data_IF_456512443051
#
_entry.id   IF_456512443051
#
_cell.length_a   1.000
_cell.length_b   1.000
_cell.length_c   1.000
_cell.angle_alpha   90.00
_cell.angle_beta   90.00
_cell.angle_gamma   90.00
#
_symmetry.space_group_name_H-M   'P 1'
#
loop_
_entity.id
_entity.type
_entity.pdbx_description
1 polymer ?
#
# COMPACT_ATOMS: atom_id res chain seq x y z
N UNK A 1 -5.29 13.01 -42.48
CA UNK A 1 -4.31 12.56 -41.93
C UNK A 1 -4.80 12.56 -40.71
N UNK A 2 -4.97 11.43 -40.13
CA UNK A 2 -5.67 11.09 -38.56
C UNK A 2 -4.93 11.85 -37.80
N UNK A 3 -5.19 12.77 -36.89
CA UNK A 3 -4.67 13.25 -35.79
C UNK A 3 -4.85 12.04 -34.74
N UNK A 4 -4.15 11.18 -34.78
CA UNK A 4 -3.91 10.00 -33.28
C UNK A 4 -3.98 10.52 -32.60
N UNK A 5 -5.21 10.29 -31.23
CA UNK A 5 -5.63 10.64 -30.17
C UNK A 5 -5.16 9.68 -28.82
N UNK A 6 -3.59 9.70 -29.07
CA UNK A 6 -2.57 8.79 -28.41
C UNK A 6 -1.23 9.32 -27.79
N UNK A 7 -1.40 10.42 -27.36
CA UNK A 7 -0.52 11.03 -26.52
C UNK A 7 -0.73 11.99 -24.94
N UNK A 8 -1.78 11.52 -24.68
CA UNK A 8 -1.72 11.79 -22.93
C UNK A 8 -1.61 10.24 -22.03
N UNK A 9 -0.75 9.87 -22.68
CA UNK A 9 -0.21 8.53 -21.90
C UNK A 9 1.10 8.78 -20.69
N UNK A 10 1.04 8.90 -19.56
CA UNK A 10 1.67 8.01 -18.44
C UNK A 10 2.19 9.75 -18.18
N UNK A 11 2.11 10.08 -16.72
CA UNK A 11 2.74 11.05 -16.12
C UNK A 11 3.04 10.67 -15.13
N UNK A 12 3.57 9.10 -14.66
CA UNK A 12 4.12 8.80 -13.42
C UNK A 12 4.55 9.63 -12.05
N UNK A 13 3.78 9.32 -11.42
CA UNK A 13 3.97 10.36 -10.11
C UNK A 13 5.17 9.43 -9.38
N UNK A 14 6.47 9.83 -8.78
CA UNK A 14 7.49 9.45 -7.75
C UNK A 14 6.38 9.77 -6.66
N UNK A 15 5.89 8.46 -6.21
CA UNK A 15 5.65 8.09 -4.62
C UNK A 15 6.84 7.74 -3.73
N UNK A 16 7.52 8.80 -2.78
CA UNK A 16 8.77 8.10 -2.17
C UNK A 16 7.74 7.55 -0.87
N UNK A 17 7.81 6.23 -0.37
CA UNK A 17 7.22 5.90 0.52
C UNK A 17 8.32 5.75 1.21
N UNK A 18 8.21 6.37 2.11
CA UNK A 18 8.89 6.17 3.40
C UNK A 18 8.17 5.56 4.86
N UNK A 19 8.24 4.61 4.60
CA UNK A 19 7.05 3.53 5.51
C UNK A 19 7.69 3.30 6.83
N UNK A 20 6.66 4.15 8.09
CA UNK A 20 7.08 3.61 9.60
C UNK A 20 6.14 2.45 9.93
N UNK A 21 6.99 1.09 9.47
CA UNK A 21 5.93 0.23 10.09
C UNK A 21 6.09 0.15 11.65
N UNK A 22 4.44 -0.05 11.58
CA UNK A 22 4.30 -0.65 13.55
C UNK A 22 3.56 -1.76 13.19
N UNK A 23 3.60 -2.93 13.71
CA UNK A 23 3.78 -3.91 14.06
C UNK A 23 2.72 -3.86 15.16
N UNK A 24 1.48 -3.94 15.55
CA UNK A 24 0.62 -4.45 16.89
C UNK A 24 0.05 -5.40 16.74
N UNK A 25 0.07 -6.58 17.47
CA UNK A 25 -0.50 -7.81 17.84
C UNK A 25 -1.61 -7.31 18.77
N UNK A 26 -3.00 -7.15 18.39
CA UNK A 26 -4.37 -7.34 18.83
C UNK A 26 -4.09 -8.31 20.15
N UNK A 27 -3.92 -8.71 21.05
CA UNK A 27 -4.13 -10.01 21.81
C UNK A 27 -5.21 -9.48 22.49
N UNK A 28 -6.74 -10.70 21.63
CA UNK A 28 -8.10 -10.89 22.56
C UNK A 28 -7.59 -11.14 23.99
N UNK A 29 -7.64 -9.97 25.35
CA UNK A 29 -7.48 -10.29 26.38
C UNK A 29 -8.22 -10.73 26.56
N UNK A 30 -8.52 -11.94 27.01
CA UNK A 30 -9.78 -12.50 27.57
C UNK A 30 -8.51 -13.98 28.68
N UNK A 31 -8.79 -13.76 30.11
CA UNK A 31 -8.15 -15.17 30.83
C UNK A 31 -9.21 -16.38 31.00
N UNK A 32 -8.43 -17.18 30.23
CA UNK A 32 -9.04 -18.53 30.30
C UNK A 32 -8.10 -19.67 29.57
N UNK A 33 -7.47 -20.26 30.96
CA UNK A 33 -6.82 -21.61 30.92
C UNK A 33 -7.38 -22.80 30.00
N UNK A 34 -7.46 -22.91 28.25
CA UNK A 34 -7.89 -23.48 27.68
C UNK A 34 -6.17 -24.51 26.39
N UNK A 35 -6.48 -25.33 26.47
CA UNK A 35 -5.12 -26.26 25.49
C UNK A 35 -4.94 -25.29 23.79
N UNK A 36 -3.12 -24.70 23.67
CA UNK A 36 -3.21 -23.90 22.88
C UNK A 36 -3.94 -23.81 21.83
N UNK A 37 -4.87 -23.81 21.64
CA UNK A 37 -5.31 -23.58 19.84
C UNK A 37 -4.84 -22.28 19.64
N UNK A 38 -3.98 -22.14 18.47
CA UNK A 38 -3.09 -20.71 18.39
C UNK A 38 -4.58 -19.94 18.05
N UNK A 39 -4.62 -18.68 18.69
CA UNK A 39 -5.19 -18.08 18.00
C UNK A 39 -4.77 -17.62 16.97
N UNK A 40 -5.54 -17.04 15.78
CA UNK A 40 -5.26 -16.71 14.59
C UNK A 40 -4.87 -15.24 14.76
N UNK A 41 -3.11 -15.30 15.52
CA UNK A 41 -2.99 -13.42 15.33
C UNK A 41 -3.06 -13.06 14.24
N UNK A 42 -3.80 -12.28 14.48
CA UNK A 42 -4.03 -11.28 13.94
C UNK A 42 -3.18 -9.55 13.77
N UNK A 43 -2.64 -9.31 13.26
CA UNK A 43 -1.57 -8.35 13.01
C UNK A 43 -1.72 -6.86 12.21
N UNK A 44 -1.79 -5.94 12.69
CA UNK A 44 -1.75 -4.45 12.09
C UNK A 44 -0.65 -4.03 11.67
N UNK A 45 -0.53 -3.35 10.33
CA UNK A 45 0.77 -2.62 10.02
C UNK A 45 0.45 -1.56 9.67
N UNK A 46 0.53 -0.43 9.92
CA UNK A 46 0.62 1.15 9.67
C UNK A 46 1.53 1.33 8.69
N UNK A 47 0.52 2.03 7.75
CA UNK A 47 1.75 2.34 6.43
C UNK A 47 1.71 4.09 6.12
N UNK A 48 2.83 4.58 6.60
CA UNK A 48 2.89 6.25 6.16
C UNK A 48 4.06 6.54 4.86
N UNK A 49 3.35 7.32 3.82
CA UNK A 49 4.45 7.81 2.89
C UNK A 49 4.43 9.30 2.61
N UNK A 50 5.11 9.63 2.02
CA UNK A 50 5.54 11.22 1.54
C UNK A 50 4.52 11.45 0.49
N UNK A 51 3.48 11.96 0.34
CA UNK A 51 2.68 12.50 -0.86
C UNK A 51 3.82 13.08 -2.16
N UNK A 52 3.65 12.85 -3.61
CA UNK A 52 4.50 13.40 -4.77
C UNK A 52 3.81 14.88 -4.63
N UNK A 53 5.24 15.49 -4.56
CA UNK A 53 4.56 16.98 -4.76
C UNK A 53 5.30 17.49 -6.54
N UNK A 54 5.71 16.37 -7.70
CA UNK A 54 5.64 16.51 -8.81
C UNK A 54 6.13 15.16 -9.42
N UNK A 55 5.42 15.02 -10.90
CA UNK A 55 5.18 14.15 -11.60
C UNK A 55 6.25 14.01 -11.82
N UNK A 56 6.55 12.73 -12.73
CA UNK A 56 7.95 11.97 -13.46
C UNK A 56 8.88 12.62 -14.18
N UNK A 57 8.58 13.87 -14.58
CA UNK A 57 9.11 14.90 -15.77
C UNK A 57 9.19 16.37 -14.79
N UNK A 58 9.19 16.53 -13.44
CA UNK A 58 9.33 17.53 -12.76
C UNK A 58 8.28 18.64 -12.25
N UNK A 59 7.15 18.48 -12.91
CA UNK A 59 6.16 19.14 -12.86
C UNK A 59 5.31 19.53 -11.29
N UNK A 60 4.38 20.48 -10.57
CA UNK A 60 4.22 20.61 -9.75
C UNK A 60 2.57 19.59 -9.69
N UNK A 61 2.33 18.76 -8.87
CA UNK A 61 1.31 17.47 -9.14
C UNK A 61 -0.13 19.08 -8.75
N UNK A 62 -0.93 18.89 -9.78
CA UNK A 62 -1.77 19.42 -9.42
C UNK A 62 -3.35 18.78 -9.03
N UNK A 63 -2.91 17.68 -9.87
CA UNK A 63 -4.45 16.66 -10.65
C UNK A 63 -4.78 15.42 -8.98
N UNK A 64 -3.47 15.05 -8.58
CA UNK A 64 -3.48 14.25 -7.14
C UNK A 64 -5.25 14.26 -6.88
N UNK A 65 -5.49 13.24 -6.93
CA UNK A 65 -7.29 12.39 -6.80
C UNK A 65 -7.05 11.42 -5.65
N UNK A 66 -5.90 10.83 -5.12
CA UNK A 66 -5.55 9.88 -4.17
C UNK A 66 -4.41 8.49 -4.42
N UNK A 67 -4.37 7.63 -3.54
CA UNK A 67 -3.86 6.53 -3.97
C UNK A 67 -4.54 5.45 -3.66
N UNK A 68 -3.32 3.96 -4.05
CA UNK A 68 -4.12 3.09 -4.34
C UNK A 68 -2.21 2.17 -3.27
N UNK A 69 -2.96 1.72 -1.87
CA UNK A 69 -1.85 0.40 -1.15
C UNK A 69 -2.15 -0.53 -1.79
N UNK A 70 -0.69 -1.47 -2.70
CA UNK A 70 -0.89 -2.80 -3.04
C UNK A 70 0.20 -3.13 -1.75
N UNK A 71 -0.82 -4.90 -1.55
CA UNK A 71 0.28 -5.68 -0.74
C UNK A 71 0.18 -6.96 -1.09
N UNK A 72 1.44 -7.59 -1.05
CA UNK A 72 1.26 -8.96 -1.63
C UNK A 72 2.21 -9.99 -0.67
N UNK A 73 1.95 -11.07 -0.19
CA UNK A 73 3.33 -12.08 0.51
C UNK A 73 4.22 -12.42 -0.22
N UNK A 74 4.97 -12.36 0.67
CA UNK A 74 6.51 -13.09 0.19
C UNK A 74 6.53 -14.25 0.32
N UNK A 75 6.68 -15.64 0.59
CA UNK A 75 6.44 -16.00 -1.25
C UNK A 75 5.36 -15.69 -1.53
N UNK A 76 4.58 -15.26 -2.81
CA UNK A 76 3.59 -15.26 -3.49
C UNK A 76 2.55 -16.35 -3.30
N UNK A 77 1.24 -16.14 -3.31
CA UNK A 77 0.37 -17.06 -3.08
C UNK A 77 -0.69 -16.85 -4.23
N UNK A 78 -1.43 -17.83 -4.50
CA UNK A 78 -2.09 -17.81 -5.08
C UNK A 78 -3.34 -16.63 -5.68
N UNK A 79 -3.21 -16.22 -4.48
CA UNK A 79 -3.78 -14.57 -3.98
C UNK A 79 -2.98 -13.43 -4.97
N UNK A 80 -3.21 -13.23 -6.38
CA UNK A 80 -2.62 -11.87 -6.75
C UNK A 80 -3.00 -10.78 -5.54
N UNK A 81 -1.90 -9.68 -5.35
CA UNK A 81 -1.53 -8.97 -4.71
C UNK A 81 -3.16 -8.09 -4.50
N UNK A 82 -3.16 -7.97 -2.75
CA UNK A 82 -4.55 -7.01 -2.49
C UNK A 82 -3.97 -5.88 -2.66
N UNK A 83 -5.26 -5.02 -3.68
CA UNK A 83 -4.99 -3.30 -3.94
C UNK A 83 -6.13 -2.76 -3.00
N UNK A 84 -6.07 -2.46 -2.25
CA UNK A 84 -6.81 -0.74 -1.30
C UNK A 84 -6.59 0.44 -1.33
N UNK A 85 -7.72 0.86 -2.04
CA UNK A 85 -7.86 2.21 -2.19
C UNK A 85 -8.16 3.23 -1.10
N UNK A 86 -6.73 3.75 -0.94
CA UNK A 86 -6.42 4.53 0.09
C UNK A 86 -7.01 5.98 0.51
N UNK A 87 -7.81 6.82 -1.06
CA UNK A 87 -8.04 7.97 -0.93
C UNK A 87 -6.89 9.20 -0.99
N UNK A 88 -6.87 10.22 -0.41
CA UNK A 88 -6.02 11.00 -0.70
C UNK A 88 -4.93 10.97 0.96
N UNK A 89 -5.72 10.06 1.72
CA UNK A 89 -4.87 10.36 2.88
C UNK A 89 -3.06 9.71 2.64
N UNK A 90 -2.54 10.18 3.12
CA UNK A 90 -0.62 9.43 3.19
C UNK A 90 -0.39 8.67 4.56
N UNK A 91 -1.17 8.19 4.96
CA UNK A 91 -1.52 6.70 6.21
C UNK A 91 -2.43 5.91 6.30
N UNK A 92 -2.04 4.93 6.46
CA UNK A 92 -3.10 4.08 5.87
C UNK A 92 -2.39 2.38 6.88
N UNK A 93 -3.87 2.08 7.60
CA UNK A 93 -3.79 0.89 8.65
C UNK A 93 -4.07 -0.10 7.98
N UNK A 94 -3.35 -0.91 7.71
CA UNK A 94 -3.77 -2.58 7.45
C UNK A 94 -4.07 -3.51 8.31
N UNK A 95 -4.95 -4.22 8.59
CA UNK A 95 -5.15 -5.22 10.11
C UNK A 95 -5.56 -6.34 9.35
N UNK A 96 -5.82 -7.31 9.81
CA UNK A 96 -6.01 -8.72 9.76
C UNK A 96 -5.16 -9.52 9.54
N UNK A 97 -3.66 -9.03 9.24
CA UNK A 97 -2.90 -9.91 8.43
C UNK A 97 -2.43 -11.43 9.33
N UNK A 98 -2.17 -11.95 8.37
CA UNK A 98 -1.30 -13.02 9.25
C UNK A 98 0.09 -12.68 8.89
N UNK A 99 1.03 -13.77 10.50
CA UNK A 99 2.34 -13.67 10.23
C UNK A 99 3.26 -14.24 9.35
N UNK A 100 4.40 -13.32 8.62
CA UNK A 100 4.64 -13.80 7.36
C UNK A 100 5.33 -12.26 6.80
N UNK A 101 6.30 -12.43 5.59
CA UNK A 101 6.94 -11.40 4.94
C UNK A 101 5.31 -11.01 4.24
N UNK A 102 5.95 -9.50 3.87
CA UNK A 102 4.64 -8.84 2.73
C UNK A 102 5.67 -7.64 1.94
N UNK A 103 5.28 -7.53 1.01
CA UNK A 103 5.66 -6.92 0.31
C UNK A 103 4.65 -5.42 -0.18
N UNK A 104 4.80 -4.41 -0.11
CA UNK A 104 3.99 -3.09 0.38
C UNK A 104 4.60 -2.51 -0.81
N UNK A 105 3.57 -1.40 -1.64
CA UNK A 105 3.45 -0.27 -2.23
C UNK A 105 2.30 0.44 -2.94
N UNK A 106 3.05 1.31 -3.13
CA UNK A 106 1.64 2.66 -3.11
C UNK A 106 2.00 3.23 -4.49
N UNK A 107 0.51 3.38 -5.20
CA UNK A 107 0.65 4.08 -6.48
C UNK A 107 -0.32 5.65 -6.05
N UNK A 108 0.19 6.58 -6.87
CA UNK A 108 -0.60 7.61 -6.97
C UNK A 108 -1.64 7.74 -7.95
N UNK A 109 -3.19 8.54 -7.53
CA UNK A 109 -4.17 8.17 -8.85
C UNK A 109 -4.57 9.73 -8.77
N UNK A 110 -4.70 9.94 -10.21
CA UNK A 110 -5.27 11.44 -10.64
C UNK A 110 -6.66 11.61 -10.78
N UNK A 111 -7.35 12.85 -10.83
CA UNK A 111 -8.55 12.78 -10.89
C UNK A 111 -9.72 12.39 -11.97
N UNK A 112 -8.77 12.10 -12.81
CA UNK A 112 -9.02 11.11 -14.39
C UNK A 112 -9.22 9.60 -14.22
N UNK A 113 -8.23 9.07 -12.88
CA UNK A 113 -8.22 7.87 -12.69
C UNK A 113 -6.89 7.18 -13.24
N UNK A 114 -5.98 7.82 -13.66
CA UNK A 114 -4.43 7.32 -13.72
C UNK A 114 -3.89 6.77 -12.88
N UNK A 115 -3.03 5.86 -13.30
CA UNK A 115 -2.51 5.66 -11.54
C UNK A 115 -0.88 6.16 -12.10
N UNK A 116 -0.22 6.28 -11.46
CA UNK A 116 1.42 6.22 -10.91
C UNK A 116 2.18 4.92 -11.42
N UNK A 117 3.31 4.53 -11.93
CA UNK A 117 4.24 3.81 -11.33
C UNK A 117 4.50 3.55 -9.69
N UNK A 118 4.52 2.08 -9.63
CA UNK A 118 4.62 1.69 -8.23
C UNK A 118 6.11 2.31 -7.51
N UNK A 119 5.42 2.65 -6.12
CA UNK A 119 6.61 2.78 -5.34
C UNK A 119 7.92 2.27 -5.17
N UNK A 120 9.03 1.85 -4.99
CA UNK A 120 10.03 1.42 -4.33
C UNK A 120 9.02 0.25 -3.20
N UNK A 121 9.47 -1.22 -3.43
CA UNK A 121 8.24 -2.28 -2.82
C UNK A 121 9.25 -2.21 -1.32
N UNK A 122 8.74 -2.07 -0.39
CA UNK A 122 8.85 -2.24 0.88
C UNK A 122 8.42 -3.45 1.82
N UNK A 123 9.56 -4.36 1.84
CA UNK A 123 9.43 -5.72 2.10
C UNK A 123 9.01 -5.43 3.91
N UNK A 124 8.24 -5.87 4.50
CA UNK A 124 7.75 -5.75 5.98
C UNK A 124 7.86 -7.62 6.37
N UNK A 125 8.22 -7.83 7.87
CA UNK A 125 7.84 -8.89 8.56
C UNK A 125 6.90 -8.38 9.25
N UNK A 126 5.87 -9.29 8.98
CA UNK A 126 4.51 -9.33 10.11
C UNK A 126 4.84 -10.24 11.11
N UNK A 127 4.48 -10.29 12.06
CA UNK A 127 5.07 -11.20 13.11
C UNK A 127 5.32 -10.82 14.45
N UNK A 128 5.61 -12.03 15.51
CA UNK A 128 6.32 -11.45 16.57
C UNK A 128 7.77 -11.20 16.67
#
# INVERSE_FOLDING_TARGET
>A
MWHDRNNRIGRALVACAIALVSVSSCTPDGPESGPPTHPTDRYSVTLEWTAPTTDSVGRPLEDLAGYRLYYTPDPPTEADGVMIEVGAGTLYQVTGLEAGDYLFAVTAVDEIGNESEFSDPLPVEVGP
#
